data_IF_993276899687
#
_entry.id   IF_993276899687
#
_cell.length_a   1.000
_cell.length_b   1.000
_cell.length_c   1.000
_cell.angle_alpha   90.00
_cell.angle_beta   90.00
_cell.angle_gamma   90.00
#
_symmetry.space_group_name_H-M   'P 1'
#
loop_
_entity.id
_entity.type
_entity.pdbx_description
1 polymer ?
#
# COMPACT_ATOMS: atom_id res chain seq x y z
N UNK A 1 4.08 -41.58 21.65
CA UNK A 1 4.09 -40.68 22.23
C UNK A 1 2.52 -39.35 21.72
N UNK A 2 2.94 -38.75 23.29
CA UNK A 2 1.02 -38.21 23.09
C UNK A 2 1.63 -36.29 23.31
N UNK A 3 0.71 -35.39 22.00
CA UNK A 3 1.33 -34.39 21.76
C UNK A 3 0.46 -33.73 22.96
N UNK A 4 1.54 -32.97 23.86
CA UNK A 4 0.90 -32.05 24.39
C UNK A 4 -0.10 -30.53 24.24
N UNK A 5 -0.64 -30.42 25.13
CA UNK A 5 -1.59 -29.09 24.41
C UNK A 5 -0.75 -27.91 24.29
N UNK A 6 0.52 -27.72 24.33
CA UNK A 6 0.96 -26.14 23.86
C UNK A 6 1.46 -26.38 22.57
N UNK A 7 1.56 -27.90 22.35
CA UNK A 7 2.03 -28.29 20.83
C UNK A 7 0.97 -27.61 20.16
N UNK A 8 -0.45 -28.24 20.29
CA UNK A 8 -1.54 -27.95 19.78
C UNK A 8 -2.16 -26.59 19.58
N UNK A 9 -1.55 -25.69 21.06
CA UNK A 9 -1.34 -23.90 20.84
C UNK A 9 -0.69 -24.04 19.66
N UNK A 10 0.63 -23.94 19.58
CA UNK A 10 1.34 -23.61 18.59
C UNK A 10 1.05 -23.80 16.88
N UNK A 11 0.44 -25.18 16.88
CA UNK A 11 -0.31 -25.40 15.29
C UNK A 11 -1.27 -23.96 15.37
N UNK A 12 -2.28 -23.58 16.48
CA UNK A 12 -3.58 -23.17 15.88
C UNK A 12 -3.61 -22.05 14.75
N UNK A 13 -2.53 -21.25 14.68
CA UNK A 13 -2.39 -20.28 13.48
C UNK A 13 -2.13 -21.06 12.31
N UNK A 14 -1.66 -21.91 12.13
CA UNK A 14 -1.75 -22.61 10.86
C UNK A 14 -2.78 -23.65 10.62
N UNK A 15 -3.44 -24.39 11.51
CA UNK A 15 -4.82 -24.58 11.54
C UNK A 15 -5.94 -23.56 10.80
N UNK A 16 -6.10 -22.33 11.73
CA UNK A 16 -6.97 -21.39 11.36
C UNK A 16 -6.20 -20.49 9.87
N UNK A 17 -4.98 -20.77 9.66
CA UNK A 17 -4.73 -19.58 8.10
C UNK A 17 -5.19 -21.18 7.19
N UNK A 18 -5.68 -22.05 7.32
CA UNK A 18 -5.60 -23.44 6.13
C UNK A 18 -4.68 -23.99 5.79
N UNK A 19 -3.55 -23.58 6.09
CA UNK A 19 -2.09 -24.17 5.61
C UNK A 19 -1.14 -24.97 6.69
N UNK A 20 -2.28 -25.97 7.60
CA UNK A 20 -1.83 -27.34 7.92
C UNK A 20 -1.87 -28.40 6.87
N UNK A 21 -0.98 -29.19 7.21
CA UNK A 21 -1.37 -30.48 6.69
C UNK A 21 -2.82 -31.11 6.88
N UNK A 22 -3.41 -32.30 5.84
CA UNK A 22 -4.61 -33.06 6.63
C UNK A 22 -4.87 -34.17 7.48
N UNK A 23 -3.52 -34.45 7.79
CA UNK A 23 -3.01 -34.77 9.08
C UNK A 23 -2.73 -34.37 10.51
N UNK A 24 -2.14 -33.07 10.29
CA UNK A 24 -2.42 -31.98 11.64
C UNK A 24 -3.45 -31.38 11.59
N UNK A 25 -4.51 -30.96 10.64
CA UNK A 25 -5.47 -30.47 10.52
C UNK A 25 -6.65 -31.53 11.67
N UNK A 26 -6.67 -33.38 11.31
CA UNK A 26 -6.96 -33.86 12.00
C UNK A 26 -6.56 -34.48 13.59
N UNK A 27 -4.99 -34.49 13.79
CA UNK A 27 -4.79 -33.80 15.04
C UNK A 27 -5.68 -32.98 16.04
N UNK A 28 -5.47 -31.78 15.31
CA UNK A 28 -6.06 -30.32 16.11
C UNK A 28 -7.01 -30.71 16.17
N UNK A 29 -7.98 -31.01 15.48
CA UNK A 29 -9.66 -31.25 15.48
C UNK A 29 -9.66 -32.25 16.48
N UNK A 30 -9.03 -33.41 16.76
CA UNK A 30 -9.07 -34.18 17.83
C UNK A 30 -8.98 -33.80 19.36
N UNK A 31 -8.05 -33.01 19.30
CA UNK A 31 -7.97 -32.27 21.11
C UNK A 31 -8.53 -30.98 21.23
N UNK A 32 -9.28 -30.28 20.27
CA UNK A 32 -10.04 -29.53 20.33
C UNK A 32 -11.36 -30.20 20.97
N UNK A 33 -11.82 -31.08 20.41
CA UNK A 33 -12.58 -32.08 20.73
C UNK A 33 -12.82 -32.33 22.23
N UNK A 34 -11.82 -31.69 22.96
CA UNK A 34 -11.73 -33.10 24.26
C UNK A 34 -11.32 -31.43 25.10
N UNK A 35 -10.56 -30.45 24.72
CA UNK A 35 -10.37 -29.09 25.19
C UNK A 35 -11.13 -28.39 25.04
N UNK A 36 -12.40 -27.68 25.59
CA UNK A 36 -13.48 -26.46 25.35
C UNK A 36 -12.20 -25.00 25.27
N UNK A 37 -11.14 -25.11 26.12
CA UNK A 37 -10.68 -23.84 26.06
C UNK A 37 -9.89 -23.85 25.14
N UNK A 38 -9.16 -24.80 24.20
CA UNK A 38 -8.33 -24.32 23.22
C UNK A 38 -9.50 -24.16 22.02
N UNK A 39 -10.55 -24.50 22.27
CA UNK A 39 -11.77 -24.55 20.67
C UNK A 39 -12.00 -23.35 20.71
N UNK A 40 -12.33 -22.54 22.17
CA UNK A 40 -12.48 -20.63 22.08
C UNK A 40 -11.13 -19.90 21.54
N UNK A 41 -10.43 -20.46 21.86
CA UNK A 41 -8.85 -20.16 21.22
C UNK A 41 -8.94 -19.78 19.52
N UNK A 42 -9.24 -21.16 18.98
CA UNK A 42 -9.17 -21.75 17.80
C UNK A 42 -10.04 -20.87 17.20
N UNK A 43 -11.21 -20.80 17.65
CA UNK A 43 -12.51 -19.73 17.15
C UNK A 43 -11.85 -18.27 17.18
N UNK A 44 -11.48 -17.63 17.93
CA UNK A 44 -11.29 -16.57 17.96
C UNK A 44 -10.41 -15.93 17.36
N UNK A 45 -8.82 -16.83 16.74
CA UNK A 45 -7.99 -16.76 15.74
C UNK A 45 -8.71 -16.61 14.36
N UNK A 46 -9.23 -17.68 14.14
CA UNK A 46 -10.46 -17.68 12.99
C UNK A 46 -11.21 -16.46 13.10
N UNK A 47 -11.52 -15.93 13.61
CA UNK A 47 -12.63 -14.49 13.37
C UNK A 47 -11.15 -13.36 13.40
N UNK A 48 -9.95 -13.33 13.91
CA UNK A 48 -8.96 -12.68 13.62
C UNK A 48 -8.30 -12.50 12.52
N UNK A 49 -8.17 -13.89 11.77
CA UNK A 49 -7.93 -14.15 10.28
C UNK A 49 -8.99 -13.24 9.55
N UNK A 50 -10.45 -13.55 9.67
CA UNK A 50 -11.01 -13.15 8.56
C UNK A 50 -11.13 -11.67 9.07
N UNK A 51 -11.11 -11.23 9.63
CA UNK A 51 -10.70 -9.52 10.34
C UNK A 51 -9.37 -8.95 9.17
N UNK A 52 -8.57 -9.79 9.38
CA UNK A 52 -7.09 -9.52 8.40
C UNK A 52 -7.46 -9.53 7.18
N UNK A 53 -7.99 -8.55 6.71
CA UNK A 53 -8.46 -7.91 5.42
C UNK A 53 -6.53 -7.32 5.26
N UNK A 54 -6.03 -8.73 4.97
CA UNK A 54 -4.83 -8.93 4.21
C UNK A 54 -5.19 -7.63 2.85
N UNK A 55 -4.29 -6.73 2.23
CA UNK A 55 -4.38 -6.06 1.53
C UNK A 55 -4.00 -6.82 0.05
N UNK A 56 -4.92 -7.60 -0.17
CA UNK A 56 -4.67 -9.02 -1.61
C UNK A 56 -3.34 -8.03 -2.47
N UNK A 57 -2.20 -8.83 -2.91
CA UNK A 57 -0.91 -8.39 -3.13
C UNK A 57 -1.72 -7.71 -4.60
N UNK A 58 -1.22 -6.54 -4.55
CA UNK A 58 -1.90 -4.99 -5.32
C UNK A 58 -1.73 -5.61 -6.81
N UNK A 59 -1.93 -5.74 -7.52
CA UNK A 59 -2.53 -6.60 -8.68
C UNK A 59 -1.27 -5.59 -9.67
N UNK A 60 -0.13 -5.70 -10.31
CA UNK A 60 1.25 -5.37 -10.99
C UNK A 60 0.09 -3.97 -11.97
N UNK A 61 -0.75 -4.37 -12.30
CA UNK A 61 -1.69 -3.43 -13.43
C UNK A 61 -2.48 -1.98 -12.34
N UNK A 62 -2.78 -2.44 -10.90
CA UNK A 62 -3.95 -1.24 -10.26
C UNK A 62 -2.52 -0.25 -9.65
N UNK A 63 -1.53 -0.82 -9.03
CA UNK A 63 -0.06 -0.34 -9.14
C UNK A 63 0.43 0.52 -10.32
N UNK A 64 0.04 0.30 -11.19
CA UNK A 64 0.34 1.10 -12.39
C UNK A 64 -0.68 2.01 -12.75
N UNK A 65 -1.48 1.65 -12.55
CA UNK A 65 -2.73 2.72 -12.62
C UNK A 65 -2.62 3.89 -11.80
N UNK A 66 -2.05 3.72 -10.36
CA UNK A 66 -2.20 4.58 -9.35
C UNK A 66 -0.91 4.94 -9.40
N UNK A 67 0.23 4.94 -10.02
CA UNK A 67 1.27 5.68 -10.35
C UNK A 67 0.80 6.55 -11.43
N UNK A 68 -0.03 6.06 -12.85
CA UNK A 68 0.00 6.81 -14.04
C UNK A 68 -0.98 8.08 -13.84
N UNK A 69 -2.03 7.86 -12.40
CA UNK A 69 -2.87 8.68 -12.22
C UNK A 69 -2.18 10.19 -11.30
N UNK A 70 -0.87 9.61 -10.20
CA UNK A 70 -0.52 10.05 -9.30
C UNK A 70 0.39 11.56 -10.58
N UNK A 71 1.04 10.11 -11.62
CA UNK A 71 2.09 11.31 -12.50
C UNK A 71 1.39 12.51 -13.60
N UNK A 72 -0.24 12.34 -13.78
CA UNK A 72 -0.42 13.19 -14.90
C UNK A 72 -0.86 14.53 -13.86
N UNK A 73 -1.42 14.26 -12.27
CA UNK A 73 -0.93 15.92 -11.94
C UNK A 73 0.32 16.75 -11.40
N UNK A 74 1.01 15.76 -11.34
CA UNK A 74 2.47 16.33 -11.01
C UNK A 74 2.69 16.85 -12.53
N UNK A 75 2.66 16.30 -13.59
CA UNK A 75 3.02 16.88 -14.45
C UNK A 75 2.47 18.08 -14.90
N UNK A 76 1.09 18.06 -14.93
CA UNK A 76 0.36 19.61 -14.27
C UNK A 76 0.99 20.60 -14.15
N UNK A 77 0.74 20.13 -12.77
CA UNK A 77 1.91 20.98 -11.80
C UNK A 77 3.58 21.46 -12.41
N UNK A 78 3.94 21.09 -13.08
CA UNK A 78 5.67 21.45 -13.41
C UNK A 78 5.34 21.87 -14.96
N UNK A 79 4.28 21.86 -15.66
CA UNK A 79 4.29 22.38 -16.83
C UNK A 79 3.64 24.52 -16.07
N UNK A 80 2.62 24.25 -15.41
CA UNK A 80 1.98 25.33 -15.21
C UNK A 80 3.68 25.99 -14.73
N UNK A 81 4.19 25.11 -13.56
CA UNK A 81 4.93 26.59 -13.19
C UNK A 81 6.20 26.65 -14.12
N UNK A 82 6.80 25.84 -15.45
CA UNK A 82 7.22 26.44 -16.74
C UNK A 82 6.74 27.59 -17.11
N UNK A 83 5.68 27.74 -17.43
CA UNK A 83 4.80 28.52 -17.81
C UNK A 83 4.56 29.66 -17.57
N UNK A 84 5.02 29.82 -15.89
CA UNK A 84 4.64 31.00 -15.62
C UNK A 84 6.38 31.37 -15.08
N UNK A 85 6.94 31.02 -15.16
CA UNK A 85 8.65 31.05 -15.01
C UNK A 85 8.70 31.76 -16.73
N UNK A 86 8.48 30.91 -17.46
CA UNK A 86 8.75 31.55 -19.28
C UNK A 86 8.62 32.60 -19.50
N UNK A 87 7.10 32.85 -18.93
CA UNK A 87 6.49 33.74 -19.44
C UNK A 87 7.03 35.54 -18.52
N UNK A 88 7.51 35.17 -17.45
CA UNK A 88 8.26 35.98 -16.67
C UNK A 88 9.48 36.61 -16.93
N UNK A 89 10.26 35.57 -17.32
CA UNK A 89 11.29 35.96 -17.85
C UNK A 89 11.26 36.09 -18.91
N UNK A 90 10.46 36.20 -20.29
CA UNK A 90 10.17 36.58 -21.50
C UNK A 90 10.11 37.95 -21.09
N UNK A 91 8.70 38.82 -20.05
CA UNK A 91 8.29 39.73 -20.07
C UNK A 91 9.89 40.72 -19.19
N UNK A 92 10.25 40.15 -18.62
CA UNK A 92 11.38 41.18 -17.66
C UNK A 92 12.53 41.11 -19.28
N UNK A 93 12.91 40.26 -20.25
CA UNK A 93 13.51 40.63 -21.35
C UNK A 93 13.09 41.66 -22.12
N UNK A 94 12.08 41.50 -22.30
CA UNK A 94 11.18 42.60 -23.14
C UNK A 94 11.08 43.99 -22.56
N UNK A 95 10.69 44.27 -21.06
CA UNK A 95 10.66 45.40 -20.13
C UNK A 95 12.22 45.89 -20.42
N UNK A 96 13.17 44.74 -20.08
CA UNK A 96 14.82 45.86 -20.42
C UNK A 96 14.99 46.28 -21.63
N UNK A 97 15.12 45.44 -23.13
CA UNK A 97 14.96 45.66 -24.14
C UNK A 97 14.11 46.94 -24.53
N UNK A 98 13.14 47.45 -23.91
CA UNK A 98 12.11 48.58 -24.30
C UNK A 98 12.85 50.00 -23.98
N UNK A 99 13.18 49.47 -22.59
CA UNK A 99 14.11 50.59 -21.81
C UNK A 99 15.52 51.07 -22.78
N UNK A 100 16.05 50.08 -22.88
CA UNK A 100 17.44 50.48 -23.89
C UNK A 100 17.07 51.00 -25.08
N UNK A 101 15.55 50.43 -26.20
CA UNK A 101 15.25 51.28 -27.26
C UNK A 101 15.21 52.63 -27.06
N UNK A 102 14.54 52.98 -25.77
CA UNK A 102 14.06 54.62 -25.72
C UNK A 102 15.26 55.14 -24.99
N UNK A 103 16.16 54.38 -24.17
CA UNK A 103 17.35 55.27 -24.04
C UNK A 103 18.30 55.77 -25.38
N UNK A 104 18.23 54.92 -26.42
CA UNK A 104 19.62 55.00 -27.12
C UNK A 104 18.50 56.42 -28.19
N UNK A 105 17.46 56.11 -28.94
CA UNK A 105 16.59 57.34 -29.25
C UNK A 105 16.84 58.99 -28.54
N UNK A 106 16.98 59.32 -27.55
CA UNK A 106 17.07 60.12 -26.27
C UNK A 106 18.66 60.71 -26.70
N UNK A 107 19.45 59.97 -27.34
CA UNK A 107 21.09 60.39 -27.42
C UNK A 107 21.47 60.74 -28.58
#
# INVERSE_FOLDING_TARGET
MDVTRNVILDLLPLYASGEASADTRALVEKHLATDPEAADIASELAKLQSVSDVPAPLNREDAMEAYREAKKYMLQRTIALAIIIAVTFIATISFLGLILSRAFHLF
#
